data_IF_781138348809
#
_entry.id   IF_781138348809
#
_cell.length_a   1.000
_cell.length_b   1.000
_cell.length_c   1.000
_cell.angle_alpha   90.00
_cell.angle_beta   90.00
_cell.angle_gamma   90.00
#
_symmetry.space_group_name_H-M   'P 1'
#
loop_
_entity.id
_entity.type
_entity.pdbx_description
1 polymer ?
#
# COMPACT_ATOMS: atom_id res chain seq x y z
N UNK A 1 67.85 65.74 4.65
CA UNK A 1 68.22 65.38 6.73
C UNK A 1 66.86 64.32 6.79
N UNK A 2 67.16 63.24 6.72
CA UNK A 2 65.99 61.82 7.21
C UNK A 2 64.57 61.63 6.77
N UNK A 3 64.55 60.57 5.58
CA UNK A 3 63.56 59.67 5.38
C UNK A 3 63.30 59.01 6.51
N UNK A 4 62.07 58.79 7.35
CA UNK A 4 62.18 57.80 8.24
C UNK A 4 61.36 57.18 7.49
N UNK A 5 61.60 55.45 7.12
CA UNK A 5 61.25 54.36 7.25
C UNK A 5 60.05 53.70 8.12
N UNK A 6 59.05 54.01 8.19
CA UNK A 6 58.31 53.10 8.67
C UNK A 6 57.62 51.89 8.12
N UNK A 7 57.91 50.68 8.32
CA UNK A 7 57.63 49.27 7.64
C UNK A 7 56.42 49.12 8.11
N UNK A 8 55.25 49.04 7.55
CA UNK A 8 53.98 48.60 7.68
C UNK A 8 54.09 47.22 8.00
N UNK A 9 54.51 46.63 9.19
CA UNK A 9 54.44 45.63 9.83
C UNK A 9 52.99 45.82 11.01
N UNK A 10 51.81 45.82 10.13
CA UNK A 10 50.75 45.58 10.74
C UNK A 10 50.84 43.96 10.53
N UNK A 11 52.00 43.34 11.26
CA UNK A 11 51.95 41.85 11.42
C UNK A 11 51.20 41.13 12.37
N UNK A 12 49.75 41.66 12.75
CA UNK A 12 49.00 41.10 13.38
C UNK A 12 49.07 39.69 12.86
N UNK A 13 50.01 38.93 13.70
CA UNK A 13 49.41 38.02 14.38
C UNK A 13 48.05 37.60 14.58
N UNK A 14 47.07 38.11 13.98
CA UNK A 14 46.03 37.25 14.29
C UNK A 14 46.31 35.81 14.30
N UNK A 15 46.35 35.31 15.81
CA UNK A 15 46.34 34.17 15.70
C UNK A 15 44.82 33.69 15.32
N UNK A 16 44.47 33.39 13.73
CA UNK A 16 43.36 32.99 12.92
C UNK A 16 42.69 31.46 14.05
N UNK A 17 41.65 31.91 14.91
CA UNK A 17 41.01 30.92 14.99
C UNK A 17 40.09 30.67 14.13
N UNK A 18 40.40 29.32 13.91
CA UNK A 18 40.12 28.37 12.69
C UNK A 18 38.64 28.35 12.72
N UNK A 19 37.75 29.50 11.86
CA UNK A 19 36.45 29.92 11.97
C UNK A 19 35.87 28.29 10.73
N UNK A 20 34.95 27.86 11.65
CA UNK A 20 34.48 26.25 11.16
C UNK A 20 33.43 27.02 9.53
N UNK A 21 33.24 25.89 8.59
CA UNK A 21 32.99 26.06 7.32
C UNK A 21 31.47 25.54 7.82
N UNK A 22 30.83 26.22 7.03
CA UNK A 22 29.17 26.18 7.09
C UNK A 22 28.95 24.72 7.15
N UNK A 23 29.33 23.37 6.74
CA UNK A 23 29.20 21.93 6.79
C UNK A 23 29.45 21.75 8.00
N UNK A 24 30.24 22.12 8.59
CA UNK A 24 31.06 21.87 10.13
C UNK A 24 29.93 22.12 10.78
N UNK A 25 29.64 23.60 10.86
CA UNK A 25 28.75 23.97 11.74
C UNK A 25 27.12 23.43 11.55
N UNK A 26 26.54 22.92 10.57
CA UNK A 26 25.83 22.07 10.28
C UNK A 26 25.77 20.85 11.02
N UNK A 27 26.84 20.20 10.80
CA UNK A 27 26.92 18.57 11.32
C UNK A 27 26.69 19.01 12.73
N UNK A 28 28.00 19.45 12.69
CA UNK A 28 27.93 19.92 14.91
C UNK A 28 26.09 20.39 15.06
N UNK A 29 25.38 21.18 14.82
CA UNK A 29 23.76 20.90 15.06
C UNK A 29 23.19 20.24 15.43
N UNK A 30 23.74 19.33 14.28
CA UNK A 30 22.97 17.53 14.34
C UNK A 30 23.13 17.30 15.38
N UNK A 31 24.95 16.99 15.87
CA UNK A 31 25.39 16.21 16.44
C UNK A 31 24.88 16.39 17.62
N UNK A 32 24.87 18.18 17.59
CA UNK A 32 24.91 18.65 19.49
C UNK A 32 23.43 18.43 19.65
N UNK A 33 22.28 18.18 18.91
CA UNK A 33 20.91 17.72 19.12
C UNK A 33 20.91 16.41 19.71
N UNK A 34 21.65 15.31 18.84
CA UNK A 34 21.92 13.82 19.08
C UNK A 34 22.47 13.99 20.61
N UNK A 35 23.67 14.77 21.30
CA UNK A 35 23.76 14.73 22.31
C UNK A 35 23.20 15.15 23.71
N UNK A 36 21.97 15.94 22.98
CA UNK A 36 20.94 16.41 24.46
C UNK A 36 20.34 15.25 24.35
N UNK A 37 20.05 14.64 23.56
CA UNK A 37 19.00 13.47 23.65
C UNK A 37 19.86 12.52 24.12
N UNK A 38 21.11 12.48 24.89
CA UNK A 38 21.52 10.70 24.73
C UNK A 38 21.68 9.69 23.31
N UNK A 39 21.64 10.58 22.14
CA UNK A 39 21.34 9.10 20.95
C UNK A 39 23.19 9.44 20.01
N UNK A 40 24.08 9.71 20.49
CA UNK A 40 25.15 9.94 19.93
C UNK A 40 26.32 8.63 19.32
N UNK A 41 26.23 7.80 18.82
CA UNK A 41 27.04 6.71 18.85
C UNK A 41 28.90 7.34 19.17
N UNK A 42 29.02 5.56 18.79
CA UNK A 42 30.85 5.88 18.77
C UNK A 42 31.23 6.99 18.38
N UNK A 43 31.18 6.98 17.28
CA UNK A 43 32.25 7.77 15.89
C UNK A 43 31.56 8.92 16.08
N UNK A 44 30.13 8.97 16.24
CA UNK A 44 29.67 10.70 16.39
C UNK A 44 30.43 11.04 17.70
N UNK A 45 30.38 10.59 18.62
CA UNK A 45 30.66 11.18 20.14
C UNK A 45 31.92 11.48 19.91
N UNK A 46 33.03 10.69 18.92
CA UNK A 46 34.27 11.13 19.13
C UNK A 46 34.91 12.40 18.24
N UNK A 47 33.55 11.96 17.05
CA UNK A 47 33.67 13.62 16.12
C UNK A 47 32.88 14.70 16.35
N UNK A 48 32.53 14.73 17.34
CA UNK A 48 31.50 16.05 18.34
C UNK A 48 32.92 16.65 19.50
N UNK A 49 33.49 15.53 19.66
CA UNK A 49 34.63 15.85 20.60
C UNK A 49 35.70 16.57 19.77
N UNK A 50 36.07 16.08 18.97
CA UNK A 50 36.84 16.39 17.95
C UNK A 50 36.34 18.25 17.47
N UNK A 51 35.57 18.19 17.30
CA UNK A 51 34.72 19.86 16.95
C UNK A 51 34.81 20.48 18.27
N UNK A 52 34.23 20.28 19.62
CA UNK A 52 34.68 20.87 20.57
C UNK A 52 35.95 21.33 20.94
N UNK A 53 37.09 20.46 20.68
CA UNK A 53 38.15 20.84 20.53
C UNK A 53 38.63 21.97 19.19
N UNK A 54 38.90 21.74 17.89
CA UNK A 54 39.14 22.28 17.37
C UNK A 54 39.01 23.66 17.22
N UNK A 55 37.19 24.04 17.42
CA UNK A 55 36.78 24.86 17.28
C UNK A 55 35.88 25.72 19.05
N UNK A 56 36.84 26.46 19.39
CA UNK A 56 36.57 27.06 20.39
C UNK A 56 34.88 27.56 20.36
N UNK A 57 34.46 28.90 19.40
CA UNK A 57 33.61 29.32 19.24
C UNK A 57 31.94 28.23 19.11
N UNK A 58 32.43 27.00 18.70
CA UNK A 58 31.20 25.53 19.18
C UNK A 58 31.37 25.21 20.13
N UNK A 59 32.39 25.51 20.87
CA UNK A 59 32.51 24.94 22.35
C UNK A 59 31.82 26.24 23.49
N UNK A 60 31.79 27.36 22.76
CA UNK A 60 30.84 28.13 23.67
C UNK A 60 29.58 27.85 23.77
N UNK A 61 29.25 27.96 22.32
CA UNK A 61 27.77 27.52 21.89
C UNK A 61 27.41 26.46 22.39
N UNK A 62 28.26 25.33 22.57
CA UNK A 62 27.41 24.08 23.31
C UNK A 62 27.05 24.34 25.07
N UNK A 63 28.37 25.14 25.54
CA UNK A 63 27.89 25.00 26.80
C UNK A 63 26.74 25.61 27.18
N UNK A 64 26.43 26.72 25.80
CA UNK A 64 25.06 27.98 26.28
C UNK A 64 24.02 27.10 26.34
N UNK A 65 24.10 25.95 25.12
CA UNK A 65 22.75 25.11 25.33
C UNK A 65 23.09 24.26 26.49
N UNK A 66 23.65 23.39 26.89
CA UNK A 66 24.01 22.65 28.05
C UNK A 66 23.54 23.42 29.69
N UNK A 67 23.70 24.70 29.85
CA UNK A 67 23.31 25.72 30.68
C UNK A 67 21.47 25.65 30.94
N UNK A 68 20.92 25.52 29.43
CA UNK A 68 19.79 26.04 29.07
C UNK A 68 19.02 24.37 29.58
N UNK A 69 19.81 23.27 29.06
CA UNK A 69 19.04 22.03 29.28
C UNK A 69 19.12 21.75 31.29
N UNK A 70 20.23 22.04 31.85
CA UNK A 70 20.03 21.99 32.83
C UNK A 70 18.82 22.79 33.74
N UNK A 71 18.82 24.05 33.17
CA UNK A 71 17.63 24.62 33.58
C UNK A 71 16.25 24.05 33.36
N UNK A 72 16.24 23.57 31.79
CA UNK A 72 14.73 22.60 32.32
C UNK A 72 14.51 21.07 32.95
N UNK A 73 15.91 20.85 32.95
CA UNK A 73 15.74 19.19 33.77
C UNK A 73 15.37 19.77 35.30
N UNK A 74 16.45 21.31 35.78
CA UNK A 74 16.13 21.74 37.15
C UNK A 74 14.67 22.17 37.43
N UNK A 75 13.65 22.58 36.03
CA UNK A 75 12.25 22.66 35.95
C UNK A 75 11.43 21.56 36.94
N UNK A 76 10.54 21.95 37.78
CA UNK A 76 9.97 21.04 38.32
C UNK A 76 8.73 20.38 37.52
N UNK A 77 8.46 19.44 37.33
CA UNK A 77 7.84 18.19 36.36
C UNK A 77 6.38 18.97 36.73
N UNK A 78 5.87 19.63 36.00
CA UNK A 78 4.61 20.05 36.53
C UNK A 78 3.46 18.86 36.46
N UNK A 79 3.27 18.17 37.53
CA UNK A 79 2.33 17.00 37.57
C UNK A 79 0.66 17.60 37.09
N UNK A 80 0.17 17.43 35.92
CA UNK A 80 -1.16 17.53 35.43
C UNK A 80 -1.87 17.47 36.54
N UNK A 81 -3.33 18.00 36.97
CA UNK A 81 -4.08 18.18 37.92
C UNK A 81 -4.91 16.79 37.93
N UNK A 82 -5.26 16.13 38.97
CA UNK A 82 -6.15 14.77 38.93
C UNK A 82 -7.29 14.82 37.77
N UNK A 83 -7.05 13.70 36.80
CA UNK A 83 -8.47 13.94 36.14
C UNK A 83 -8.08 14.31 34.41
N UNK A 84 -6.83 15.19 34.34
CA UNK A 84 -6.49 15.55 33.11
C UNK A 84 -6.24 14.18 32.02
N UNK A 85 -5.95 13.27 32.02
CA UNK A 85 -5.93 12.02 31.39
C UNK A 85 -7.47 11.69 31.11
N UNK A 86 -8.36 11.52 32.44
CA UNK A 86 -9.71 11.43 31.91
C UNK A 86 -10.19 12.03 30.94
N UNK A 87 -9.89 13.32 31.28
CA UNK A 87 -10.77 14.40 30.57
C UNK A 87 -10.25 14.79 28.68
N UNK A 88 -9.45 14.57 28.97
CA UNK A 88 -8.60 14.32 27.55
C UNK A 88 -8.74 13.31 26.79
N UNK A 89 -8.45 11.92 27.04
CA UNK A 89 -9.51 10.77 26.74
C UNK A 89 -11.28 11.23 25.91
N UNK A 90 -11.87 11.44 27.30
CA UNK A 90 -13.30 11.47 26.55
C UNK A 90 -13.22 12.98 25.36
N UNK A 91 -12.53 13.97 25.36
CA UNK A 91 -12.36 15.23 24.11
C UNK A 91 -11.85 13.99 22.91
N UNK A 92 -10.61 13.52 23.08
CA UNK A 92 -10.37 12.41 21.98
C UNK A 92 -11.25 11.73 21.50
N UNK A 93 -12.10 10.76 21.96
CA UNK A 93 -12.96 10.07 21.52
C UNK A 93 -13.88 10.91 20.85
N UNK A 94 -14.52 12.01 21.43
CA UNK A 94 -15.37 13.42 20.64
C UNK A 94 -15.02 13.72 18.96
N UNK A 95 -13.87 13.94 19.09
CA UNK A 95 -13.07 14.54 17.68
C UNK A 95 -12.90 13.34 17.31
N UNK A 96 -12.78 12.13 17.40
CA UNK A 96 -12.19 10.96 16.68
C UNK A 96 -14.00 10.74 16.16
N UNK A 97 -14.84 10.60 17.03
CA UNK A 97 -16.07 10.37 16.31
C UNK A 97 -16.33 11.72 15.47
N UNK A 98 -16.24 13.09 15.40
CA UNK A 98 -16.85 13.58 14.68
C UNK A 98 -15.93 13.80 13.14
N UNK A 99 -14.46 13.68 13.58
CA UNK A 99 -13.33 12.90 12.41
C UNK A 99 -13.89 11.69 11.70
N UNK A 100 -14.36 10.74 11.71
CA UNK A 100 -14.79 9.65 11.35
C UNK A 100 -16.36 9.94 10.66
N UNK A 101 -17.55 10.54 10.94
CA UNK A 101 -18.46 10.97 10.57
C UNK A 101 -18.10 12.16 9.38
N UNK A 102 -16.94 12.94 9.49
CA UNK A 102 -17.05 13.85 8.22
C UNK A 102 -16.11 12.80 7.19
N UNK A 103 -15.39 11.94 7.48
CA UNK A 103 -14.45 11.40 6.06
C UNK A 103 -15.53 10.39 5.82
N UNK A 104 -16.53 9.70 6.89
CA UNK A 104 -17.73 8.92 6.42
C UNK A 104 -19.10 9.40 5.09
N UNK A 105 -18.92 10.69 5.67
CA UNK A 105 -19.82 11.44 5.01
C UNK A 105 -19.05 11.43 3.32
N UNK A 106 -17.80 12.02 3.60
CA UNK A 106 -17.45 12.74 2.12
C UNK A 106 -16.99 11.47 1.32
N UNK A 107 -16.80 10.14 1.83
CA UNK A 107 -16.77 8.85 0.90
C UNK A 107 -17.90 8.56 0.27
N UNK A 108 -18.91 8.64 0.88
CA UNK A 108 -20.55 8.63 0.83
C UNK A 108 -20.61 9.59 -0.42
N UNK A 109 -20.62 10.80 -0.20
CA UNK A 109 -20.73 11.92 -1.34
C UNK A 109 -19.93 11.46 -2.53
N UNK A 110 -18.43 11.29 -2.20
CA UNK A 110 -17.51 10.71 -3.55
C UNK A 110 -18.49 9.40 -4.36
N UNK A 111 -19.02 8.46 -3.79
CA UNK A 111 -19.41 7.35 -4.17
C UNK A 111 -20.97 7.15 -4.95
N UNK A 112 -21.50 8.54 -4.26
CA UNK A 112 -22.76 8.84 -4.39
C UNK A 112 -22.62 9.51 -6.00
N UNK A 113 -21.57 10.39 -6.17
CA UNK A 113 -21.13 11.29 -7.30
C UNK A 113 -20.58 10.13 -8.14
N UNK A 114 -20.10 9.11 -8.13
CA UNK A 114 -19.57 8.45 -8.90
C UNK A 114 -20.42 7.36 -9.43
N UNK A 115 -21.58 7.33 -8.81
CA UNK A 115 -22.98 6.30 -9.30
C UNK A 115 -23.74 7.41 -10.33
N UNK A 116 -23.99 8.94 -9.66
CA UNK A 116 -24.48 9.12 -10.78
C UNK A 116 -24.00 9.70 -11.91
N UNK A 117 -22.32 9.66 -11.96
CA UNK A 117 -21.87 10.06 -13.37
C UNK A 117 -22.13 8.88 -13.96
N UNK A 118 -21.63 7.47 -13.64
CA UNK A 118 -22.11 6.27 -13.97
C UNK A 118 -23.16 6.49 -14.69
N UNK A 119 -24.40 6.36 -14.13
CA UNK A 119 -25.83 6.35 -14.50
C UNK A 119 -25.91 7.68 -15.52
N UNK A 120 -25.38 8.38 -15.90
CA UNK A 120 -25.80 9.61 -16.26
C UNK A 120 -24.83 9.11 -17.98
N UNK A 121 -23.70 8.86 -17.77
CA UNK A 121 -22.21 8.29 -18.47
C UNK A 121 -22.98 7.14 -19.50
N UNK A 122 -23.69 6.34 -18.88
CA UNK A 122 -24.39 5.07 -19.59
C UNK A 122 -25.63 5.58 -20.36
N UNK A 123 -26.45 6.35 -19.52
CA UNK A 123 -27.98 6.82 -20.38
C UNK A 123 -27.21 7.67 -21.65
N UNK A 124 -25.99 8.56 -21.58
CA UNK A 124 -25.56 9.62 -22.22
C UNK A 124 -24.97 8.24 -23.50
N UNK A 125 -24.26 6.95 -23.24
CA UNK A 125 -23.40 6.06 -24.01
C UNK A 125 -24.26 5.74 -24.90
N UNK A 126 -25.79 5.03 -24.32
CA UNK A 126 -26.33 4.57 -24.57
C UNK A 126 -27.23 5.16 -26.36
N UNK A 127 -27.48 6.37 -25.86
CA UNK A 127 -28.58 7.61 -26.63
C UNK A 127 -27.44 7.59 -27.74
N UNK A 128 -26.16 7.83 -27.55
CA UNK A 128 -24.86 8.32 -28.89
C UNK A 128 -24.99 6.89 -29.65
N UNK A 129 -24.83 5.77 -28.99
CA UNK A 129 -24.57 4.47 -29.79
C UNK A 129 -26.11 4.28 -30.52
N UNK A 130 -27.29 4.50 -30.43
CA UNK A 130 -28.36 4.30 -31.06
C UNK A 130 -28.77 5.50 -31.66
N UNK A 131 -28.01 6.68 -31.40
CA UNK A 131 -28.25 7.75 -32.61
C UNK A 131 -27.17 7.50 -33.65
N UNK A 132 -26.01 6.99 -33.42
CA UNK A 132 -25.31 7.30 -34.56
C UNK A 132 -24.99 5.36 -35.41
N UNK A 133 -25.40 4.31 -34.73
CA UNK A 133 -25.50 3.43 -34.89
C UNK A 133 -26.87 2.56 -35.12
N UNK A 134 -27.91 3.10 -35.76
CA UNK A 134 -29.28 2.72 -35.79
C UNK A 134 -29.60 1.37 -36.86
N UNK A 135 -28.53 1.40 -38.63
CA UNK A 135 -28.59 0.60 -39.01
C UNK A 135 -27.86 -1.01 -38.62
N UNK A 136 -26.54 -0.66 -37.33
CA UNK A 136 -26.03 -2.01 -37.05
C UNK A 136 -27.08 -2.69 -36.03
N UNK A 137 -28.06 -1.54 -35.08
CA UNK A 137 -28.89 -1.81 -33.80
C UNK A 137 -30.35 -2.93 -34.70
N UNK A 138 -30.39 -2.21 -36.02
CA UNK A 138 -31.52 -3.50 -37.24
C UNK A 138 -30.92 -4.36 -37.18
N UNK A 139 -29.43 -4.38 -37.93
CA UNK A 139 -29.01 -5.55 -38.19
C UNK A 139 -28.42 -6.54 -37.38
N UNK A 140 -28.61 -6.19 -35.98
CA UNK A 140 -28.17 -7.14 -34.41
C UNK A 140 -29.67 -7.58 -34.25
N UNK A 141 -30.98 -6.92 -34.25
CA UNK A 141 -32.20 -7.57 -33.95
C UNK A 141 -32.44 -8.19 -35.11
N UNK A 142 -32.26 -8.10 -35.92
CA UNK A 142 -32.51 -9.00 -37.45
C UNK A 142 -31.74 -10.45 -37.16
N UNK A 143 -30.35 -10.24 -36.94
CA UNK A 143 -29.70 -11.33 -36.67
C UNK A 143 -29.98 -12.00 -35.26
N UNK A 144 -29.82 -12.12 -34.50
CA UNK A 144 -30.25 -12.48 -32.96
C UNK A 144 -31.89 -12.89 -33.14
N UNK A 145 -33.16 -12.09 -33.76
CA UNK A 145 -33.72 -12.90 -34.11
C UNK A 145 -33.75 -14.54 -35.27
N UNK A 146 -33.05 -14.14 -36.12
CA UNK A 146 -32.98 -15.86 -37.35
C UNK A 146 -31.83 -16.29 -36.42
N UNK A 147 -31.05 -16.11 -35.40
CA UNK A 147 -30.27 -16.93 -34.77
C UNK A 147 -30.88 -17.65 -33.57
N UNK A 148 -32.15 -17.12 -33.24
CA UNK A 148 -32.98 -18.18 -32.16
C UNK A 148 -33.78 -18.72 -33.09
N UNK A 149 -34.21 -17.88 -34.08
CA UNK A 149 -34.83 -19.27 -34.93
C UNK A 149 -33.94 -20.18 -35.57
N UNK A 150 -32.66 -20.51 -35.58
CA UNK A 150 -31.99 -21.64 -36.18
C UNK A 150 -31.57 -22.32 -34.93
N UNK A 151 -31.44 -22.06 -33.88
CA UNK A 151 -31.33 -22.49 -32.38
C UNK A 151 -32.38 -23.57 -32.64
N UNK A 152 -33.76 -22.55 -32.29
CA UNK A 152 -34.94 -23.85 -32.36
C UNK A 152 -35.36 -25.14 -33.25
N UNK A 153 -34.91 -24.11 -34.38
CA UNK A 153 -34.95 -25.58 -35.18
C UNK A 153 -33.82 -26.47 -34.95
N UNK A 154 -32.87 -26.18 -34.67
CA UNK A 154 -31.66 -27.01 -34.68
C UNK A 154 -32.00 -28.14 -33.23
N UNK A 155 -32.64 -27.59 -32.29
CA UNK A 155 -32.90 -28.05 -31.68
C UNK A 155 -34.13 -29.23 -31.65
N UNK A 156 -34.89 -28.94 -32.33
CA UNK A 156 -36.85 -29.54 -32.76
C UNK A 156 -35.85 -30.59 -33.63
N UNK A 157 -34.88 -30.73 -34.49
CA UNK A 157 -34.60 -31.57 -35.20
C UNK A 157 -33.39 -32.65 -34.53
N UNK A 158 -32.55 -32.23 -33.68
CA UNK A 158 -31.61 -32.74 -32.65
C UNK A 158 -32.49 -33.61 -31.71
N UNK A 159 -33.66 -33.20 -31.03
CA UNK A 159 -34.34 -33.66 -30.05
C UNK A 159 -35.43 -34.70 -30.88
N UNK A 160 -36.14 -34.71 -32.23
CA UNK A 160 -36.51 -35.52 -32.77
C UNK A 160 -35.44 -36.73 -33.43
N UNK A 161 -34.03 -36.45 -33.68
CA UNK A 161 -33.48 -37.46 -33.93
C UNK A 161 -32.90 -38.37 -32.68
N UNK A 162 -32.79 -37.65 -31.64
CA UNK A 162 -32.92 -38.11 -30.66
C UNK A 162 -34.16 -39.34 -30.09
N UNK A 163 -35.31 -38.42 -30.35
CA UNK A 163 -36.88 -39.46 -30.04
C UNK A 163 -36.34 -40.87 -31.41
N UNK A 164 -36.11 -40.66 -31.92
CA UNK A 164 -36.54 -41.67 -33.27
C UNK A 164 -34.93 -42.77 -32.85
N UNK A 165 -34.26 -41.78 -32.23
CA UNK A 165 -32.88 -42.88 -32.10
C UNK A 165 -33.18 -43.77 -30.60
N UNK A 166 -33.89 -43.15 -29.76
CA UNK A 166 -34.83 -43.81 -28.78
C UNK A 166 -35.55 -44.84 -29.13
N UNK A 167 -36.47 -44.77 -29.90
CA UNK A 167 -37.30 -45.43 -30.43
C UNK A 167 -37.14 -46.93 -31.12
N UNK A 168 -35.79 -46.65 -31.05
CA UNK A 168 -35.23 -47.88 -32.19
C UNK A 168 -34.44 -49.00 -31.17
N UNK A 169 -34.69 -50.25 -30.81
CA UNK A 169 -34.50 -50.90 -29.97
C UNK A 169 -32.58 -51.20 -30.19
N UNK A 170 -32.40 -50.95 -31.55
CA UNK A 170 -31.23 -51.66 -31.22
C UNK A 170 -30.23 -50.47 -30.89
N UNK A 171 -30.42 -49.27 -30.87
CA UNK A 171 -30.00 -47.99 -30.76
C UNK A 171 -30.10 -47.86 -28.91
N UNK A 172 -31.19 -48.44 -28.80
CA UNK A 172 -31.04 -48.31 -27.32
C UNK A 172 -30.30 -49.24 -26.28
N UNK A 173 -29.73 -50.64 -27.20
CA UNK A 173 -29.09 -51.13 -26.41
C UNK A 173 -28.01 -50.74 -26.39
N UNK A 174 -27.37 -49.88 -28.06
CA UNK A 174 -25.94 -49.66 -28.10
C UNK A 174 -25.76 -48.29 -27.03
N UNK A 175 -26.54 -47.43 -26.68
CA UNK A 175 -26.34 -46.54 -25.79
C UNK A 175 -26.19 -47.00 -24.45
N UNK A 176 -27.23 -48.01 -23.56
CA UNK A 176 -27.18 -49.06 -22.67
C UNK A 176 -25.14 -49.45 -22.55
N UNK A 177 -24.93 -49.74 -23.45
CA UNK A 177 -23.84 -50.32 -23.50
C UNK A 177 -22.74 -49.50 -23.54
N UNK A 178 -22.94 -48.50 -24.21
CA UNK A 178 -22.09 -47.48 -23.92
C UNK A 178 -21.97 -46.56 -22.51
N UNK A 179 -22.91 -46.32 -22.31
CA UNK A 179 -23.20 -45.84 -20.71
C UNK A 179 -22.32 -46.76 -19.10
N UNK A 180 -22.93 -48.50 -19.78
CA UNK A 180 -21.87 -49.49 -18.70
C UNK A 180 -20.64 -49.47 -19.05
N UNK A 181 -19.95 -49.20 -20.33
CA UNK A 181 -18.89 -49.05 -20.48
C UNK A 181 -18.46 -48.03 -20.41
N UNK A 182 -18.64 -46.73 -19.95
CA UNK A 182 -18.41 -45.69 -19.41
C UNK A 182 -18.26 -45.35 -17.81
N UNK A 183 -19.10 -46.18 -17.34
CA UNK A 183 -19.32 -46.41 -15.70
C UNK A 183 -18.28 -47.24 -15.37
N UNK A 184 -18.08 -48.19 -16.36
CA UNK A 184 -17.03 -49.21 -15.64
C UNK A 184 -15.35 -48.63 -15.94
N UNK A 185 -15.42 -47.89 -16.93
CA UNK A 185 -14.24 -46.86 -17.02
C UNK A 185 -13.76 -45.91 -15.90
N UNK A 186 -14.97 -45.24 -15.58
CA UNK A 186 -14.91 -44.49 -14.62
C UNK A 186 -14.62 -45.08 -13.23
N UNK A 187 -15.29 -46.20 -12.89
CA UNK A 187 -15.43 -46.69 -11.73
C UNK A 187 -13.86 -47.33 -11.21
N UNK A 188 -13.17 -48.44 -13.07
CA UNK A 188 -11.76 -48.35 -12.87
C UNK A 188 -10.58 -47.26 -12.37
N UNK A 189 -10.82 -46.13 -12.65
CA UNK A 189 -10.29 -45.02 -12.68
C UNK A 189 -10.04 -44.54 -11.61
N UNK A 190 -11.56 -44.72 -10.72
CA UNK A 190 -11.77 -44.00 -9.14
C UNK A 190 -10.66 -45.55 -8.13
N UNK A 191 -11.24 -46.80 -8.85
CA UNK A 191 -10.09 -47.84 -7.89
C UNK A 191 -8.48 -47.69 -7.96
N UNK A 192 -8.08 -47.15 -9.37
CA UNK A 192 -6.88 -47.23 -9.31
C UNK A 192 -5.88 -45.81 -9.07
N UNK A 193 -6.73 -45.09 -9.13
CA UNK A 193 -6.84 -43.58 -7.78
C UNK A 193 -7.00 -44.09 -6.47
N UNK A 194 -7.74 -44.72 -5.78
CA UNK A 194 -7.71 -44.80 -4.47
C UNK A 194 -6.43 -45.67 -4.04
N UNK A 195 -6.07 -46.59 -5.03
CA UNK A 195 -4.98 -47.57 -5.02
C UNK A 195 -3.55 -46.90 -5.06
N UNK A 196 -3.78 -45.74 -5.66
CA UNK A 196 -2.40 -44.71 -5.42
C UNK A 196 -2.42 -44.09 -4.32
N UNK A 197 -3.01 -43.78 -4.06
CA UNK A 197 -3.41 -42.79 -2.71
C UNK A 197 -2.93 -43.54 -1.46
N UNK A 198 -3.03 -45.11 -1.17
CA UNK A 198 -2.73 -45.66 -0.61
C UNK A 198 -1.55 -45.90 -0.01
N UNK A 199 -0.91 -45.95 -1.10
CA UNK A 199 0.59 -46.31 -1.23
C UNK A 199 1.45 -45.20 0.08
N UNK A 200 1.95 -45.85 1.23
CA UNK A 200 2.60 -45.20 1.85
C UNK A 200 2.83 -44.40 2.97
N UNK A 201 2.76 -43.84 3.78
CA UNK A 201 3.28 -43.68 5.25
C UNK A 201 4.48 -43.28 4.98
N UNK A 202 5.57 -42.55 5.22
CA UNK A 202 6.69 -42.63 4.66
C UNK A 202 6.95 -42.35 6.26
N UNK A 203 7.58 -43.47 6.91
CA UNK A 203 8.19 -43.30 8.35
C UNK A 203 9.61 -42.31 8.47
N UNK A 204 9.42 -41.28 8.66
CA UNK A 204 10.62 -40.13 9.00
C UNK A 204 11.22 -40.84 9.87
N UNK A 205 12.24 -42.10 9.83
CA UNK A 205 13.25 -42.13 11.14
C UNK A 205 14.28 -41.09 11.21
N UNK A 206 13.77 -40.74 12.10
CA UNK A 206 14.72 -39.35 12.71
C UNK A 206 16.07 -40.66 13.37
N UNK A 207 17.12 -40.17 12.58
CA UNK A 207 18.57 -40.45 13.23
C UNK A 207 19.59 -39.14 13.20
#
# INVERSE_FOLDING_TARGET
MMTDNFPEQFNRHETSAETPTEAIENEFTLLMSLALDDLLDDEESARFRRYLHVYPTLAAEWQSWQKLDDMFRATPSAMPPAGFAADTQVRLIQYERRRRLMWGLGFGVILLALWVGLMAGAVSFGAFVVIERAEWLSNFIHFSTRAAAGIQSWWVVTAGAADMLLSTEQARLFMAGYLAAGLAMLAGWVLLLRRTTKAEPVFIRTA
#
